data_IF_763569658688
#
_entry.id   IF_763569658688
#
_cell.length_a   1.000
_cell.length_b   1.000
_cell.length_c   1.000
_cell.angle_alpha   90.00
_cell.angle_beta   90.00
_cell.angle_gamma   90.00
#
_symmetry.space_group_name_H-M   'P 1'
#
loop_
_entity.id
_entity.type
_entity.pdbx_description
1 polymer ?
#
# COMPACT_ATOMS: atom_id res chain seq x y z
N UNK A 1 -24.71 11.51 18.67
CA UNK A 1 -23.26 11.76 18.98
C UNK A 1 -22.61 12.87 18.32
N UNK A 2 -21.30 12.69 18.75
CA UNK A 2 -20.16 13.56 18.06
C UNK A 2 -19.60 13.05 16.82
N UNK A 3 -19.68 14.07 16.04
CA UNK A 3 -19.01 14.10 14.48
C UNK A 3 -17.93 15.03 14.51
N UNK A 4 -16.75 14.88 13.45
CA UNK A 4 -15.73 15.37 13.14
C UNK A 4 -15.99 15.38 11.50
N UNK A 5 -15.56 16.07 10.86
CA UNK A 5 -15.47 16.65 9.18
C UNK A 5 -13.54 16.36 9.32
N UNK A 6 -13.57 16.20 7.70
CA UNK A 6 -12.39 16.31 7.01
C UNK A 6 -11.80 17.17 7.79
N UNK A 7 -10.29 17.03 7.74
CA UNK A 7 -9.33 18.78 8.04
C UNK A 7 -9.27 19.27 6.72
N UNK A 8 -9.58 20.52 7.43
CA UNK A 8 -9.32 21.71 6.31
C UNK A 8 -7.59 21.42 5.50
N UNK A 9 -7.64 22.83 5.05
CA UNK A 9 -6.42 22.82 4.26
C UNK A 9 -4.95 23.57 5.51
N UNK A 10 -4.24 23.16 5.59
CA UNK A 10 -3.15 23.54 6.60
C UNK A 10 -2.64 25.20 6.00
N UNK A 11 -3.09 25.89 7.27
CA UNK A 11 -2.98 27.46 7.57
C UNK A 11 -1.29 27.94 8.22
N UNK A 12 -0.60 28.45 7.46
CA UNK A 12 0.47 29.16 8.35
C UNK A 12 1.26 30.17 7.48
N UNK A 13 2.28 30.93 7.50
CA UNK A 13 2.90 32.14 7.40
C UNK A 13 4.52 31.23 6.35
N UNK A 14 4.68 30.28 7.24
CA UNK A 14 6.11 30.10 6.81
C UNK A 14 5.59 28.21 6.02
N UNK A 15 6.66 28.12 5.07
CA UNK A 15 6.13 26.37 4.59
C UNK A 15 6.65 26.03 5.64
N UNK A 16 6.38 24.68 5.70
CA UNK A 16 7.06 23.61 6.34
C UNK A 16 6.31 22.74 7.77
N UNK A 17 7.04 22.77 8.76
CA UNK A 17 6.25 22.55 10.30
C UNK A 17 5.68 23.52 10.48
N UNK A 18 4.72 23.72 11.80
CA UNK A 18 4.51 24.37 12.28
C UNK A 18 2.91 25.23 11.80
N UNK A 19 2.65 24.87 10.76
CA UNK A 19 0.98 24.94 10.05
C UNK A 19 0.25 24.04 11.16
N UNK A 20 -0.66 25.15 11.30
CA UNK A 20 -2.20 24.74 11.92
C UNK A 20 -3.04 24.51 10.44
N UNK A 21 -4.00 23.11 10.90
CA UNK A 21 -5.27 22.81 10.63
C UNK A 21 -6.54 22.75 11.31
N UNK A 22 -7.73 23.06 10.82
CA UNK A 22 -8.96 23.28 11.86
C UNK A 22 -10.16 22.08 10.97
N UNK A 23 -10.86 21.75 11.99
CA UNK A 23 -12.36 21.07 11.12
C UNK A 23 -13.12 21.42 12.01
N UNK A 24 -14.20 21.29 11.08
CA UNK A 24 -15.34 20.98 12.02
C UNK A 24 -16.06 19.89 12.86
N UNK A 25 -16.75 20.68 13.97
CA UNK A 25 -16.85 19.55 14.82
C UNK A 25 -18.85 19.63 15.06
N UNK A 26 -19.10 18.68 15.13
CA UNK A 26 -21.14 18.88 15.29
C UNK A 26 -21.80 18.06 15.92
N UNK A 27 -22.59 18.29 16.79
CA UNK A 27 -23.56 17.15 17.49
C UNK A 27 -24.73 17.15 16.38
N UNK A 28 -24.88 15.55 16.05
CA UNK A 28 -25.59 14.81 15.63
C UNK A 28 -27.01 14.26 15.95
N UNK A 29 -28.03 14.34 16.17
CA UNK A 29 -29.08 13.59 16.58
C UNK A 29 -28.98 12.06 16.30
N UNK A 30 -29.62 11.45 16.34
CA UNK A 30 -29.74 9.63 16.12
C UNK A 30 -30.48 9.61 14.22
N UNK A 31 -31.22 10.98 13.82
CA UNK A 31 -31.85 10.76 12.80
C UNK A 31 -30.75 11.82 11.85
N UNK A 32 -29.67 11.93 11.89
CA UNK A 32 -28.89 12.57 11.05
C UNK A 32 -28.50 14.34 11.27
N UNK A 33 -29.34 14.73 12.38
CA UNK A 33 -29.76 16.55 12.38
C UNK A 33 -28.94 17.23 13.08
N UNK A 34 -28.40 17.97 12.57
CA UNK A 34 -27.19 18.74 13.48
C UNK A 34 -28.05 19.42 14.57
N UNK A 35 -27.86 19.46 15.90
CA UNK A 35 -28.31 19.59 17.57
C UNK A 35 -27.27 20.61 17.93
N UNK A 36 -27.39 21.35 19.35
CA UNK A 36 -26.54 22.37 19.70
C UNK A 36 -25.58 21.51 20.49
N UNK A 37 -24.51 21.97 20.34
CA UNK A 37 -23.26 21.72 20.94
C UNK A 37 -23.63 20.89 22.44
N UNK A 38 -24.15 21.37 23.18
CA UNK A 38 -24.70 21.56 24.81
C UNK A 38 -25.04 19.58 25.02
N UNK A 39 -25.51 19.38 23.71
CA UNK A 39 -26.84 18.14 23.35
C UNK A 39 -25.32 16.73 23.17
N UNK A 40 -23.97 17.13 22.85
CA UNK A 40 -23.15 15.80 23.01
C UNK A 40 -22.29 15.87 24.47
N UNK A 41 -21.78 14.83 24.61
CA UNK A 41 -20.78 14.71 26.24
C UNK A 41 -19.39 15.63 25.63
N UNK A 42 -19.22 16.48 26.31
CA UNK A 42 -18.03 17.61 26.12
C UNK A 42 -16.81 16.62 26.10
N UNK A 43 -16.47 15.84 27.17
CA UNK A 43 -15.47 14.82 27.51
C UNK A 43 -15.20 13.74 26.30
N UNK A 44 -15.94 13.67 25.56
CA UNK A 44 -15.63 12.85 23.98
C UNK A 44 -15.12 13.77 22.66
N UNK A 45 -15.38 14.98 22.68
CA UNK A 45 -14.92 16.10 21.64
C UNK A 45 -13.45 15.64 21.78
N UNK A 46 -13.57 15.73 20.21
CA UNK A 46 -12.38 15.50 19.99
C UNK A 46 -11.33 16.95 19.63
N UNK A 47 -10.41 16.98 19.07
CA UNK A 47 -9.60 17.95 18.80
C UNK A 47 -10.22 18.83 17.62
N UNK A 48 -10.31 20.27 17.50
CA UNK A 48 -10.86 20.96 16.43
C UNK A 48 -9.70 21.61 15.30
N UNK A 49 -8.53 21.35 16.03
CA UNK A 49 -7.60 22.05 15.53
C UNK A 49 -5.91 21.22 16.21
N UNK A 50 -5.29 20.85 14.93
CA UNK A 50 -4.07 20.23 14.75
C UNK A 50 -3.01 20.82 14.32
N UNK A 51 -1.37 20.80 14.25
CA UNK A 51 -0.41 20.89 13.85
C UNK A 51 -0.59 20.10 12.58
N UNK A 52 0.09 20.97 11.68
CA UNK A 52 0.11 19.55 10.20
C UNK A 52 1.54 20.24 8.96
N UNK A 53 1.76 20.06 8.57
CA UNK A 53 2.94 20.07 7.61
C UNK A 53 1.80 21.12 6.66
N UNK A 54 2.73 22.34 5.77
CA UNK A 54 2.28 22.96 4.94
C UNK A 54 3.08 22.81 3.94
N UNK A 55 2.49 22.62 2.67
CA UNK A 55 3.02 22.46 0.95
C UNK A 55 3.16 23.67 0.64
N UNK A 56 4.38 23.70 -0.25
CA UNK A 56 4.74 24.91 -1.24
C UNK A 56 5.37 24.20 -2.14
N UNK A 57 5.29 25.09 -3.27
CA UNK A 57 6.20 24.73 -4.32
C UNK A 57 7.28 24.10 -4.35
N UNK A 58 7.99 25.18 -3.74
CA UNK A 58 9.56 24.73 -3.86
C UNK A 58 9.51 23.15 -2.75
N UNK A 59 8.66 22.56 -2.58
CA UNK A 59 8.97 21.25 -1.31
C UNK A 59 8.66 19.85 -2.80
N UNK A 60 8.22 20.35 -3.99
CA UNK A 60 8.40 19.50 -4.82
C UNK A 60 9.62 18.53 -5.32
N UNK A 61 10.41 19.06 -5.19
CA UNK A 61 11.92 18.41 -5.36
C UNK A 61 12.50 18.07 -4.29
N UNK A 62 11.57 18.17 -3.13
CA UNK A 62 12.17 17.51 -2.02
C UNK A 62 11.81 16.49 -1.69
N UNK A 63 10.64 15.81 -1.84
CA UNK A 63 9.76 14.52 -1.51
C UNK A 63 9.15 13.93 -3.09
N UNK A 64 9.56 12.74 -2.57
CA UNK A 64 9.11 11.76 -3.86
C UNK A 64 8.23 10.36 -3.26
N UNK A 65 7.52 9.89 -4.59
CA UNK A 65 7.20 8.54 -4.26
C UNK A 65 7.85 7.61 -4.25
N UNK A 66 8.15 6.54 -3.27
CA UNK A 66 8.84 5.62 -3.66
C UNK A 66 8.26 4.23 -3.22
N UNK A 67 8.06 3.53 -4.94
CA UNK A 67 7.42 2.24 -5.01
C UNK A 67 7.51 1.28 -4.74
N UNK A 68 7.53 0.15 -3.57
CA UNK A 68 7.58 -0.93 -3.67
C UNK A 68 7.45 -1.89 -4.30
N UNK A 69 8.00 -3.12 -4.25
CA UNK A 69 8.24 -4.75 -5.52
C UNK A 69 6.50 -4.62 -5.51
N UNK A 70 5.95 -5.29 -6.69
CA UNK A 70 4.71 -5.86 -6.55
C UNK A 70 4.88 -7.27 -5.85
N UNK A 71 4.16 -7.62 -5.17
CA UNK A 71 4.00 -9.08 -4.43
C UNK A 71 3.37 -10.00 -5.39
N UNK A 72 3.94 -11.21 -4.99
CA UNK A 72 3.30 -12.44 -6.09
C UNK A 72 2.02 -12.18 -6.35
N UNK A 73 1.15 -12.31 -7.33
CA UNK A 73 -0.03 -12.80 -8.26
C UNK A 73 -0.71 -13.52 -7.10
N UNK A 74 -2.02 -13.27 -6.29
CA UNK A 74 -2.71 -13.97 -5.41
C UNK A 74 -4.22 -13.89 -6.47
N UNK A 75 -4.96 -15.32 -6.47
CA UNK A 75 -6.14 -15.25 -7.06
C UNK A 75 -7.05 -14.55 -7.10
N UNK A 76 -8.29 -13.98 -7.88
CA UNK A 76 -9.38 -13.21 -7.33
C UNK A 76 -10.11 -14.59 -6.74
N UNK A 77 -10.88 -14.33 -6.13
CA UNK A 77 -12.01 -15.81 -4.94
C UNK A 77 -13.05 -15.72 -6.02
N UNK A 78 -13.25 -14.98 -7.22
CA UNK A 78 -14.12 -15.25 -8.41
C UNK A 78 -14.04 -16.38 -9.18
N UNK A 79 -14.13 -17.72 -8.65
CA UNK A 79 -13.72 -19.63 -9.54
C UNK A 79 -12.47 -19.52 -9.85
N UNK A 80 -12.30 -20.91 -9.30
CA UNK A 80 -11.41 -22.04 -9.66
C UNK A 80 -11.93 -22.35 -10.93
N UNK A 81 -11.25 -21.58 -12.04
CA UNK A 81 -11.56 -22.16 -13.01
C UNK A 81 -10.91 -23.86 -13.56
N UNK A 82 -12.08 -24.80 -13.19
CA UNK A 82 -11.80 -26.02 -13.95
C UNK A 82 -11.04 -26.53 -14.39
N UNK A 83 -10.35 -25.35 -15.39
CA UNK A 83 -9.77 -25.81 -16.83
C UNK A 83 -8.82 -24.06 -16.75
N UNK A 84 -7.81 -23.98 -16.62
CA UNK A 84 -6.96 -22.92 -17.08
C UNK A 84 -6.12 -23.00 -18.55
N UNK A 85 -6.34 -22.42 -19.33
CA UNK A 85 -6.33 -21.90 -20.77
C UNK A 85 -5.22 -21.03 -20.93
N UNK A 86 -5.30 -19.83 -20.11
CA UNK A 86 -4.84 -18.58 -20.54
C UNK A 86 -4.30 -18.40 -19.22
N UNK A 87 -4.16 -19.37 -18.28
CA UNK A 87 -4.01 -18.06 -16.97
C UNK A 87 -5.05 -18.15 -16.08
N UNK A 88 -4.78 -18.02 -14.69
CA UNK A 88 -5.66 -18.07 -13.63
C UNK A 88 -5.53 -16.14 -13.29
N UNK A 89 -6.95 -15.35 -13.00
CA UNK A 89 -6.64 -13.80 -13.10
C UNK A 89 -6.15 -14.02 -11.59
N UNK A 90 -5.54 -12.92 -10.98
CA UNK A 90 -4.93 -11.81 -10.12
C UNK A 90 -4.94 -10.98 -9.81
N UNK A 91 -4.52 -10.73 -9.06
CA UNK A 91 -4.33 -8.73 -7.74
C UNK A 91 -3.00 -9.26 -7.23
N UNK A 92 -2.10 -8.44 -7.78
CA UNK A 92 -0.61 -8.13 -6.93
C UNK A 92 -1.01 -6.51 -6.58
N UNK A 93 -0.41 -6.29 -5.22
CA UNK A 93 -0.40 -5.15 -4.65
C UNK A 93 0.98 -4.66 -4.34
N UNK A 94 1.44 -3.41 -3.98
CA UNK A 94 2.61 -2.97 -3.68
C UNK A 94 2.38 -2.02 -2.64
N UNK A 95 3.69 -1.73 -2.24
CA UNK A 95 3.45 -0.24 -1.06
C UNK A 95 4.03 0.47 -1.70
N UNK A 96 3.16 1.84 -1.31
CA UNK A 96 4.24 2.90 -1.81
C UNK A 96 3.48 3.96 -0.72
N UNK A 97 4.93 4.51 -0.66
CA UNK A 97 4.96 5.87 0.87
C UNK A 97 5.62 7.13 -0.16
N UNK A 98 5.12 7.99 0.08
CA UNK A 98 5.77 9.56 0.40
C UNK A 98 7.18 9.28 1.44
N UNK A 99 8.14 9.78 0.61
CA UNK A 99 9.63 9.67 1.32
C UNK A 99 10.48 11.42 1.40
N UNK A 100 10.83 11.78 2.36
CA UNK A 100 11.79 12.84 1.86
C UNK A 100 13.23 12.36 0.95
N UNK A 101 13.88 13.01 0.36
CA UNK A 101 14.75 12.21 -0.71
C UNK A 101 15.77 12.51 0.09
N UNK A 102 16.63 13.41 0.57
CA UNK A 102 17.76 13.88 1.05
C UNK A 102 18.43 12.13 2.51
N UNK A 103 17.42 11.82 2.87
CA UNK A 103 17.08 10.65 4.12
C UNK A 103 16.84 9.76 4.05
N UNK A 104 15.58 9.82 3.06
CA UNK A 104 14.68 8.59 2.94
C UNK A 104 13.62 8.33 3.90
N UNK A 105 13.49 9.97 4.81
CA UNK A 105 12.43 9.53 5.91
C UNK A 105 10.97 9.19 5.23
N UNK A 106 10.46 8.58 5.84
CA UNK A 106 8.72 8.30 5.36
C UNK A 106 7.98 9.38 6.49
N UNK A 107 7.35 10.09 5.11
CA UNK A 107 6.31 11.38 5.64
C UNK A 107 5.17 11.02 5.34
N UNK A 108 4.41 11.87 5.47
CA UNK A 108 2.85 11.91 5.44
C UNK A 108 2.02 11.64 3.34
N UNK A 109 1.70 10.86 3.34
CA UNK A 109 1.26 11.45 2.02
C UNK A 109 0.56 12.25 1.47
N UNK A 110 -0.34 12.91 1.71
CA UNK A 110 -0.84 14.06 1.75
C UNK A 110 0.30 14.95 1.23
N UNK A 111 1.75 14.99 1.27
CA UNK A 111 2.60 15.87 1.07
C UNK A 111 2.97 15.80 -0.34
N UNK A 112 2.79 13.85 -0.76
CA UNK A 112 3.47 13.81 -2.38
C UNK A 112 2.07 13.94 -3.11
N UNK A 113 1.08 13.84 -2.40
CA UNK A 113 -0.27 13.85 -2.99
C UNK A 113 -0.60 15.28 -4.01
N UNK A 114 -0.36 16.48 -2.53
CA UNK A 114 -0.13 18.07 -3.27
C UNK A 114 0.44 18.00 -4.67
N UNK A 115 1.51 17.05 -5.05
CA UNK A 115 2.59 17.45 -6.38
C UNK A 115 1.99 16.64 -7.76
N UNK A 116 1.59 15.23 -7.37
CA UNK A 116 1.42 14.17 -7.94
C UNK A 116 0.28 12.90 -7.58
N UNK A 117 -0.92 12.50 -8.03
CA UNK A 117 -1.71 11.73 -7.77
C UNK A 117 -0.86 10.33 -7.12
N UNK A 118 -1.27 9.99 -5.68
CA UNK A 118 -0.47 8.61 -5.46
C UNK A 118 -0.67 7.92 -5.98
N UNK A 119 0.25 7.04 -6.68
CA UNK A 119 0.07 5.47 -7.90
C UNK A 119 -0.33 4.46 -7.37
N UNK A 120 -0.80 3.63 -8.50
CA UNK A 120 -1.81 2.63 -8.26
C UNK A 120 -1.05 1.53 -7.24
N UNK A 121 -1.65 1.20 -6.37
CA UNK A 121 -1.47 0.53 -5.03
C UNK A 121 -1.86 -0.98 -5.97
N UNK A 122 -2.48 -1.27 -6.68
CA UNK A 122 -2.89 -2.72 -7.17
C UNK A 122 -3.00 -2.72 -8.94
N UNK A 123 -2.92 -3.82 -9.26
CA UNK A 123 -2.80 -4.27 -10.53
C UNK A 123 -3.33 -5.83 -10.58
N UNK A 124 -4.04 -5.67 -12.04
CA UNK A 124 -3.86 -7.28 -12.22
C UNK A 124 -2.46 -8.14 -13.22
N UNK A 125 -3.05 -8.83 -12.44
CA UNK A 125 -1.63 -10.05 -12.95
C UNK A 125 -2.34 -11.70 -13.42
N UNK A 126 -1.58 -12.07 -14.20
CA UNK A 126 -1.96 -13.60 -14.56
C UNK A 126 -0.80 -14.61 -13.81
N UNK A 127 -1.40 -15.55 -13.28
CA UNK A 127 -1.43 -16.90 -12.87
C UNK A 127 -0.65 -17.74 -13.65
N UNK A 128 0.68 -18.32 -13.93
CA UNK A 128 0.54 -19.17 -14.92
C UNK A 128 0.04 -20.06 -14.62
N UNK A 129 -0.65 -21.40 -15.54
CA UNK A 129 -1.40 -22.85 -15.04
C UNK A 129 -0.53 -23.27 -14.19
N UNK A 130 -1.14 -24.18 -13.89
CA UNK A 130 -0.24 -25.44 -12.97
C UNK A 130 0.16 -26.43 -14.64
N UNK A 131 1.26 -26.42 -14.69
CA UNK A 131 1.61 -27.40 -15.61
C UNK A 131 2.01 -28.54 -15.11
N UNK A 132 1.80 -29.94 -15.36
CA UNK A 132 2.65 -31.03 -15.18
C UNK A 132 4.05 -30.91 -15.55
N UNK A 133 4.80 -31.10 -14.07
CA UNK A 133 6.31 -31.44 -14.70
C UNK A 133 6.49 -32.09 -16.23
N UNK A 134 6.93 -32.25 -17.03
CA UNK A 134 7.43 -32.81 -18.00
C UNK A 134 8.91 -33.32 -17.58
N UNK A 135 9.04 -34.67 -17.30
CA UNK A 135 10.15 -35.37 -16.91
C UNK A 135 10.95 -35.57 -18.49
N UNK A 136 12.46 -35.31 -18.18
CA UNK A 136 12.89 -35.52 -20.00
C UNK A 136 12.92 -37.55 -19.60
N UNK A 137 13.53 -37.95 -20.56
CA UNK A 137 14.53 -39.31 -20.03
C UNK A 137 15.65 -38.81 -18.84
N UNK A 138 15.48 -39.88 -18.36
CA UNK A 138 16.71 -40.28 -17.75
C UNK A 138 18.34 -39.76 -18.26
N UNK A 139 18.99 -39.55 -17.60
CA UNK A 139 20.37 -39.04 -18.11
C UNK A 139 21.16 -40.37 -18.11
N UNK A 140 22.25 -40.56 -18.94
CA UNK A 140 23.28 -41.67 -18.75
C UNK A 140 23.68 -41.54 -17.47
N UNK A 141 24.01 -42.78 -16.86
CA UNK A 141 24.28 -43.23 -15.45
C UNK A 141 25.82 -42.36 -15.96
N UNK A 142 26.57 -42.03 -14.71
CA UNK A 142 27.98 -41.33 -14.83
C UNK A 142 28.98 -42.56 -14.77
N UNK A 143 30.10 -42.55 -15.11
CA UNK A 143 31.32 -43.21 -14.23
C UNK A 143 30.98 -43.61 -12.88
N UNK A 144 31.27 -44.91 -12.52
CA UNK A 144 31.32 -45.48 -11.13
C UNK A 144 32.86 -44.66 -10.08
N UNK A 145 32.52 -44.33 -9.21
CA UNK A 145 33.06 -43.32 -8.46
C UNK A 145 34.70 -43.95 -8.09
N UNK A 146 34.56 -45.84 -8.33
CA UNK A 146 35.49 -46.46 -8.05
C UNK A 146 35.92 -47.61 -9.25
N UNK A 147 37.20 -47.96 -9.40
CA UNK A 147 37.56 -49.00 -9.92
C UNK A 147 37.41 -50.26 -9.52
N UNK A 148 37.69 -50.43 -8.32
CA UNK A 148 37.36 -51.62 -7.57
C UNK A 148 36.52 -51.31 -6.09
N UNK A 149 35.97 -52.88 -5.92
CA UNK A 149 34.95 -52.45 -4.59
C UNK A 149 33.60 -51.92 -4.55
N UNK A 150 32.80 -51.41 -3.64
CA UNK A 150 31.57 -50.76 -3.67
C UNK A 150 31.53 -49.26 -3.98
N UNK A 151 31.57 -48.94 -5.39
CA UNK A 151 30.96 -47.62 -5.49
C UNK A 151 29.64 -46.85 -5.96
N UNK A 152 29.38 -45.56 -6.12
CA UNK A 152 28.52 -44.89 -6.69
C UNK A 152 28.46 -44.08 -7.98
N UNK A 153 26.98 -44.40 -8.65
CA UNK A 153 26.83 -43.78 -9.58
C UNK A 153 25.65 -43.02 -9.75
N UNK A 154 25.48 -42.04 -10.39
CA UNK A 154 24.39 -41.27 -9.96
C UNK A 154 23.52 -40.65 -11.93
N UNK A 155 22.38 -41.02 -11.75
CA UNK A 155 21.42 -40.15 -12.85
C UNK A 155 20.70 -39.64 -12.88
#
# INVERSE_FOLDING_TARGET
GINAGPWGRCMGDECGPGGTQTRAIWCAHVEGWTTLFTNCKQAERPDNQQNCFRVCDWHKELYDWQLGSWNQCQPILSKKATICVNGEEGIQRRDIICVQKSNGVIVADAICEYFEPKPQLEQGCLIPCRQDCIVSDFSAWTECSKSCGKGLSYR
#
